data_IF_556931947303
#
_entry.id   IF_556931947303
#
_cell.length_a   1.000
_cell.length_b   1.000
_cell.length_c   1.000
_cell.angle_alpha   90.00
_cell.angle_beta   90.00
_cell.angle_gamma   90.00
#
_symmetry.space_group_name_H-M   'P 1'
#
loop_
_entity.id
_entity.type
_entity.pdbx_description
1 polymer ?
#
# COMPACT_ATOMS: atom_id res chain seq x y z
N UNK A 1 13.67 -4.17 1.66
CA UNK A 1 12.62 -3.54 1.96
C UNK A 1 12.19 -2.20 0.72
N UNK A 2 11.58 -3.25 -0.20
CA UNK A 2 10.99 -2.19 -1.15
C UNK A 2 9.83 -2.31 -0.74
N UNK A 3 9.08 -0.95 -0.18
CA UNK A 3 7.88 -0.91 0.35
C UNK A 3 7.08 0.25 -0.85
N UNK A 4 6.18 -0.23 -1.61
CA UNK A 4 5.15 0.81 -2.34
C UNK A 4 3.68 0.53 -1.98
N UNK A 5 2.96 1.52 -1.58
CA UNK A 5 1.98 2.19 -1.01
C UNK A 5 0.72 2.56 -1.99
N UNK A 6 0.01 2.15 -2.61
CA UNK A 6 -0.73 2.37 -3.62
C UNK A 6 -2.03 3.29 -2.79
N UNK A 7 -1.99 4.06 -2.82
CA UNK A 7 -3.06 5.02 -1.94
C UNK A 7 -4.34 5.66 -2.80
N UNK A 8 -4.70 6.15 -2.35
CA UNK A 8 -5.83 7.37 -2.72
C UNK A 8 -5.95 8.93 -1.82
N UNK A 9 -5.81 9.76 -1.86
CA UNK A 9 -6.32 11.30 -1.50
C UNK A 9 -7.46 10.86 -0.72
N UNK A 10 -8.87 10.56 -1.27
CA UNK A 10 -9.92 10.56 -0.10
C UNK A 10 -10.40 9.64 0.82
N UNK A 11 -9.29 8.51 0.77
CA UNK A 11 -9.29 7.04 1.30
C UNK A 11 -8.91 7.46 3.30
N UNK A 12 -9.55 7.54 4.04
CA UNK A 12 -9.12 7.29 4.90
C UNK A 12 -7.88 5.93 5.63
N UNK A 13 -8.15 4.88 4.91
CA UNK A 13 -7.65 4.03 5.54
C UNK A 13 -6.12 3.77 5.03
N UNK A 14 -6.02 4.39 3.40
CA UNK A 14 -4.05 4.98 2.90
C UNK A 14 -3.50 5.70 4.09
N UNK A 15 -4.44 6.76 4.43
CA UNK A 15 -3.80 7.21 5.65
C UNK A 15 -3.31 7.08 6.78
N UNK A 16 -3.71 5.98 7.33
CA UNK A 16 -3.68 4.49 8.12
C UNK A 16 -2.70 3.79 7.95
N UNK A 17 -2.52 3.00 6.87
CA UNK A 17 -0.77 2.50 6.26
C UNK A 17 0.10 3.53 6.00
N UNK A 18 0.08 5.02 6.11
CA UNK A 18 1.15 5.98 5.50
C UNK A 18 1.64 6.03 6.94
N UNK A 19 0.50 6.22 8.37
CA UNK A 19 1.15 6.61 9.57
C UNK A 19 1.55 5.15 10.15
N UNK A 20 1.18 4.05 10.04
CA UNK A 20 1.79 3.07 10.35
C UNK A 20 3.40 2.77 9.94
N UNK A 21 3.33 2.98 8.64
CA UNK A 21 4.77 2.87 8.05
C UNK A 21 6.01 3.63 8.49
N UNK A 22 5.32 5.04 8.49
CA UNK A 22 6.12 5.85 9.24
C UNK A 22 6.53 5.74 10.90
N UNK A 23 5.23 5.45 11.70
CA UNK A 23 5.54 4.98 12.89
C UNK A 23 6.44 3.74 12.89
N UNK A 24 6.59 2.70 12.04
CA UNK A 24 7.49 1.57 12.30
C UNK A 24 8.90 2.21 11.37
N UNK A 25 9.11 3.80 11.24
CA UNK A 25 10.05 4.31 10.43
C UNK A 25 10.68 3.33 9.42
N UNK A 26 9.93 3.01 8.28
CA UNK A 26 9.90 1.70 7.46
C UNK A 26 9.60 3.03 6.12
N UNK A 27 10.92 3.28 4.97
CA UNK A 27 10.72 3.78 4.10
C UNK A 27 9.67 3.32 3.10
N UNK A 28 8.66 4.09 2.68
CA UNK A 28 8.04 3.77 1.73
C UNK A 28 7.87 4.50 0.06
N UNK A 29 7.32 4.06 -0.68
CA UNK A 29 6.92 4.78 -2.09
C UNK A 29 5.38 4.93 -1.42
N UNK A 30 4.66 6.44 -1.60
CA UNK A 30 3.72 6.55 -1.90
C UNK A 30 3.10 6.57 -3.42
N UNK A 31 2.11 5.74 -3.92
CA UNK A 31 1.63 6.01 -5.44
C UNK A 31 -0.10 6.54 -4.93
N UNK A 32 0.11 7.26 -5.37
CA UNK A 32 -1.35 8.21 -5.63
C UNK A 32 -2.48 7.41 -6.66
N UNK A 33 -2.99 6.53 -6.80
CA UNK A 33 -4.10 6.13 -7.80
C UNK A 33 -4.79 6.90 -8.25
N UNK A 34 -5.27 7.80 -7.50
CA UNK A 34 -6.66 8.51 -7.84
C UNK A 34 -5.58 9.81 -8.94
N UNK A 35 -4.76 10.22 -8.56
CA UNK A 35 -4.29 11.44 -10.10
C UNK A 35 -3.69 10.47 -10.72
N UNK A 36 -2.74 9.29 -10.09
CA UNK A 36 -1.73 8.32 -11.61
C UNK A 36 -2.46 7.01 -11.74
N UNK A 37 -3.10 7.44 -13.27
CA UNK A 37 -3.41 6.43 -13.62
C UNK A 37 -2.78 4.71 -14.25
N UNK A 38 -1.48 5.34 -14.20
CA UNK A 38 -0.51 3.94 -14.45
C UNK A 38 -0.05 2.99 -13.21
N UNK A 39 -0.36 3.65 -11.95
CA UNK A 39 -0.60 3.52 -10.82
C UNK A 39 -1.87 2.58 -10.36
N UNK A 40 -2.90 2.75 -10.65
CA UNK A 40 -3.76 2.49 -10.96
C UNK A 40 -4.18 0.97 -11.59
N UNK A 41 -3.86 1.19 -13.00
CA UNK A 41 -3.93 -0.10 -13.72
C UNK A 41 -2.35 -0.88 -13.07
N UNK A 42 -1.23 -0.56 -12.05
CA UNK A 42 -0.25 -1.54 -11.90
C UNK A 42 -0.88 -2.30 -10.62
N UNK A 43 -1.77 -1.37 -9.69
CA UNK A 43 -2.39 -2.03 -9.10
C UNK A 43 -3.41 -3.22 -9.30
N UNK A 44 -4.64 -2.48 -10.19
CA UNK A 44 -5.65 -3.52 -10.76
C UNK A 44 -4.55 -5.09 -10.78
N UNK A 45 -3.62 -4.87 -11.82
CA UNK A 45 -3.03 -5.76 -12.38
C UNK A 45 -2.02 -6.59 -11.38
N UNK A 46 -1.64 -6.08 -10.18
CA UNK A 46 -0.85 -6.80 -9.57
C UNK A 46 -2.08 -7.40 -8.55
N UNK A 47 -3.22 -7.11 -7.92
CA UNK A 47 -4.17 -6.99 -7.12
C UNK A 47 -5.26 -7.73 -7.77
N UNK A 48 -5.30 -8.06 -8.88
CA UNK A 48 -6.36 -8.27 -9.73
C UNK A 48 -7.49 -7.65 -9.20
N UNK A 49 -8.12 -6.95 -8.35
CA UNK A 49 -9.08 -6.00 -7.90
C UNK A 49 -8.75 -4.02 -7.76
N UNK A 50 -9.69 -3.54 -7.99
CA UNK A 50 -10.10 -1.79 -7.87
C UNK A 50 -10.07 -1.68 -6.36
N UNK A 51 -9.70 -2.19 -5.51
CA UNK A 51 -9.68 -1.92 -4.09
C UNK A 51 -8.32 -1.37 -3.61
N UNK A 52 -8.62 -0.22 -2.89
CA UNK A 52 -7.67 0.71 -1.99
C UNK A 52 -7.96 0.06 -0.61
N UNK A 53 -7.01 0.34 0.29
CA UNK A 53 -5.50 0.45 -0.55
C UNK A 53 -4.68 -1.10 -0.35
N UNK A 54 -3.79 -0.36 -1.54
CA UNK A 54 -2.64 -2.03 -1.56
C UNK A 54 -1.25 -1.76 -1.17
N UNK A 55 -0.82 -2.55 -0.42
CA UNK A 55 0.69 -2.07 -0.12
C UNK A 55 1.82 -3.58 -0.70
N UNK A 56 2.88 -2.96 -1.38
CA UNK A 56 3.72 -4.24 -1.61
C UNK A 56 4.71 -3.71 -1.43
N UNK A 57 5.14 -4.89 -0.72
CA UNK A 57 6.13 -5.03 0.42
C UNK A 57 7.10 -6.19 0.19
N UNK A 58 8.04 -5.64 -0.53
CA UNK A 58 9.26 -6.85 -1.30
C UNK A 58 8.87 -7.58 -2.13
N UNK A 59 8.24 -7.96 -2.39
CA UNK A 59 7.76 -8.39 -3.97
C UNK A 59 6.05 -8.82 -3.66
N UNK A 60 5.44 -8.81 -1.93
CA UNK A 60 4.55 -9.41 -1.52
C UNK A 60 3.34 -8.59 -1.97
N UNK A 61 2.22 -8.97 -2.08
CA UNK A 61 0.71 -7.66 -2.25
C UNK A 61 0.33 -7.86 -1.16
N UNK A 62 -0.01 -6.95 -0.13
CA UNK A 62 -1.29 -6.93 0.77
C UNK A 62 -2.17 -5.89 -0.13
N UNK A 63 -3.78 -6.42 -0.28
CA UNK A 63 -4.93 -5.78 -0.29
C UNK A 63 -6.02 -5.21 0.46
N UNK A 64 -5.91 -4.05 0.66
CA UNK A 64 -6.78 -4.02 1.73
C UNK A 64 -5.49 -3.15 2.75
N UNK A 65 -6.06 -2.89 3.92
CA UNK A 65 -5.77 -2.40 5.28
C UNK A 65 -5.65 -3.66 6.06
N UNK A 66 -4.59 -4.62 5.89
CA UNK A 66 -4.50 -5.41 6.27
C UNK A 66 -3.25 -5.55 7.46
N UNK A 67 -3.67 -5.20 9.32
CA UNK A 67 -2.52 -4.60 9.75
C UNK A 67 -1.39 -5.81 10.04
N UNK A 68 -2.44 -7.18 10.26
CA UNK A 68 -1.63 -8.09 10.46
C UNK A 68 -0.62 -8.83 9.28
N UNK A 69 -1.07 -8.68 8.32
CA UNK A 69 -0.19 -9.49 6.90
C UNK A 69 0.75 -7.96 6.54
N UNK A 70 0.64 -7.09 7.16
CA UNK A 70 2.24 -6.00 6.72
C UNK A 70 2.80 -6.38 7.94
N UNK A 71 2.23 -6.30 9.12
CA UNK A 71 3.56 -6.97 10.45
C UNK A 71 4.41 -7.87 9.94
N UNK A 72 3.40 -9.18 9.37
CA UNK A 72 4.26 -10.53 8.57
C UNK A 72 5.14 -10.29 7.58
N UNK A 73 4.96 -9.27 6.79
CA UNK A 73 5.89 -8.52 6.10
C UNK A 73 7.02 -8.11 6.05
N UNK A 74 6.85 -7.22 6.80
CA UNK A 74 7.92 -6.41 7.47
C UNK A 74 9.01 -7.50 8.69
N UNK A 75 8.33 -8.18 9.16
CA UNK A 75 9.07 -9.05 10.13
C UNK A 75 8.56 -8.97 11.21
N UNK A 76 7.43 -8.20 11.61
CA UNK A 76 7.07 -7.22 13.17
C UNK A 76 6.35 -8.55 14.19
#
# INVERSE_FOLDING_TARGET
MNVKVYSTQTCPYCHRVKDYLKSKNIPYQDFDVGTDSAAREEMVKLSGQMGVPVVTIDGNLVIGFDKEKIDSFLGL
#
